data_IF_578338018546
#
_entry.id   IF_578338018546
#
_cell.length_a   1.000
_cell.length_b   1.000
_cell.length_c   1.000
_cell.angle_alpha   90.00
_cell.angle_beta   90.00
_cell.angle_gamma   90.00
#
_symmetry.space_group_name_H-M   'P 1'
#
loop_
_entity.id
_entity.type
_entity.pdbx_description
1 polymer ?
#
# COMPACT_ATOMS: atom_id res chain seq x y z
N UNK A 1 -4.14 -14.83 -1.39
CA UNK A 1 -4.53 -13.58 -0.31
C UNK A 1 -5.53 -14.76 0.50
N UNK A 2 -6.25 -15.26 0.31
CA UNK A 2 -7.27 -15.70 0.78
C UNK A 2 -6.90 -16.89 2.26
N UNK A 3 -5.87 -17.31 2.02
CA UNK A 3 -5.37 -18.72 2.52
C UNK A 3 -4.05 -18.19 4.00
N UNK A 4 -3.89 -17.05 3.82
CA UNK A 4 -3.19 -16.59 5.04
C UNK A 4 -3.68 -15.68 5.96
N UNK A 5 -3.07 -15.43 7.33
CA UNK A 5 -2.94 -14.85 7.96
C UNK A 5 -3.60 -13.54 7.88
N UNK A 6 -4.05 -12.53 8.96
CA UNK A 6 -4.30 -11.21 9.42
C UNK A 6 -3.24 -10.72 9.77
N UNK A 7 -2.00 -10.15 8.90
CA UNK A 7 -1.02 -9.38 8.99
C UNK A 7 -1.36 -7.80 9.50
N UNK A 8 -1.97 -7.22 8.61
CA UNK A 8 -2.15 -5.77 8.51
C UNK A 8 -1.02 -4.26 8.72
N UNK A 9 0.22 -5.26 8.20
CA UNK A 9 1.71 -4.08 7.77
C UNK A 9 1.65 -3.15 6.74
N UNK A 10 1.23 -3.71 5.68
CA UNK A 10 0.69 -2.85 4.16
C UNK A 10 0.29 -1.53 4.40
N UNK A 11 -0.81 -1.93 4.98
CA UNK A 11 -1.64 -0.38 5.53
C UNK A 11 -2.79 0.11 4.37
N UNK A 12 -2.26 -0.84 2.85
CA UNK A 12 -3.28 -0.49 1.76
C UNK A 12 -4.93 0.13 1.94
N UNK A 13 -5.35 -1.09 2.92
CA UNK A 13 -6.43 -1.49 2.93
C UNK A 13 -7.60 -0.63 3.78
N UNK A 14 -6.70 0.63 4.06
CA UNK A 14 -6.97 1.73 4.98
C UNK A 14 -8.12 2.52 4.42
N UNK A 15 -9.36 2.88 4.79
CA UNK A 15 -11.34 2.96 4.87
C UNK A 15 -11.48 3.99 6.00
N UNK A 16 -12.29 4.94 5.36
CA UNK A 16 -12.82 6.02 6.26
C UNK A 16 -14.10 5.17 6.94
N UNK A 17 -14.18 5.06 8.58
CA UNK A 17 -15.18 4.73 9.10
C UNK A 17 -15.94 6.05 9.88
N UNK A 18 -17.57 6.15 10.10
CA UNK A 18 -18.03 6.97 10.78
C UNK A 18 -17.67 6.77 11.92
N UNK A 19 -17.11 8.35 12.92
CA UNK A 19 -17.07 8.34 13.66
C UNK A 19 -15.49 7.92 14.31
N UNK A 20 -14.91 7.25 13.35
CA UNK A 20 -13.63 6.72 13.69
C UNK A 20 -12.77 8.18 13.24
N UNK A 21 -11.75 8.85 14.53
CA UNK A 21 -10.68 9.51 14.47
C UNK A 21 -9.72 9.14 13.43
N UNK A 22 -9.04 8.40 12.97
CA UNK A 22 -8.60 8.02 12.29
C UNK A 22 -8.87 6.62 11.31
N UNK A 23 -8.31 6.84 9.76
CA UNK A 23 -8.74 5.38 8.77
C UNK A 23 -8.36 4.06 9.29
N UNK A 24 -9.22 2.97 9.30
CA UNK A 24 -9.19 1.72 9.99
C UNK A 24 -8.49 1.13 8.57
N UNK A 25 -7.81 0.16 9.13
CA UNK A 25 -7.32 -0.92 8.18
C UNK A 25 -8.39 -1.78 8.37
N UNK A 26 -9.43 -2.10 7.03
CA UNK A 26 -10.19 -2.84 6.58
C UNK A 26 -9.97 -4.79 6.28
N UNK A 27 -8.64 -4.87 6.46
CA UNK A 27 -8.32 -6.46 6.39
C UNK A 27 -8.30 -6.65 8.37
N UNK A 28 -8.44 -5.77 8.98
CA UNK A 28 -7.78 -6.55 10.14
C UNK A 28 -9.18 -6.00 11.13
N UNK A 29 -10.29 -5.28 10.57
CA UNK A 29 -11.31 -4.64 11.26
C UNK A 29 -12.70 -5.43 11.31
N UNK A 30 -12.97 -6.20 11.97
CA UNK A 30 -14.49 -7.29 12.10
C UNK A 30 -15.44 -6.13 11.70
N UNK A 31 -16.18 -7.14 10.70
CA UNK A 31 -17.99 -5.94 10.55
C UNK A 31 -18.28 -6.34 11.59
N UNK A 32 -19.08 -4.93 11.97
CA UNK A 32 -20.44 -4.95 12.98
C UNK A 32 -21.55 -4.30 12.27
N UNK A 33 -22.68 -4.48 12.91
CA UNK A 33 -24.06 -3.83 12.25
C UNK A 33 -23.56 -2.51 12.90
N UNK A 34 -24.43 -1.42 11.53
CA UNK A 34 -24.64 0.12 11.92
C UNK A 34 -23.11 0.29 11.56
N UNK A 35 -22.03 -0.36 10.95
CA UNK A 35 -21.08 0.78 10.33
C UNK A 35 -21.13 1.51 9.20
N UNK A 36 -20.75 2.45 8.76
CA UNK A 36 -21.05 3.07 7.80
C UNK A 36 -19.58 3.77 7.83
N UNK A 37 -19.33 3.12 6.50
CA UNK A 37 -17.70 2.84 5.62
C UNK A 37 -17.86 3.37 4.51
N UNK A 38 -16.52 4.82 4.26
CA UNK A 38 -16.45 5.13 3.00
C UNK A 38 -15.09 5.11 2.90
N UNK A 39 -14.95 4.44 0.97
CA UNK A 39 -13.72 3.87 0.63
C UNK A 39 -13.48 5.00 -0.20
N UNK A 40 -13.77 6.26 -0.47
CA UNK A 40 -13.38 7.27 -1.40
C UNK A 40 -13.15 8.59 -1.01
N UNK A 41 -13.37 8.66 0.26
CA UNK A 41 -13.23 9.82 1.08
C UNK A 41 -12.01 10.37 0.78
N UNK A 42 -12.10 11.85 0.49
CA UNK A 42 -10.40 12.29 0.66
C UNK A 42 -9.39 12.27 1.31
N UNK A 43 -9.82 11.45 2.98
CA UNK A 43 -9.01 11.16 4.01
C UNK A 43 -8.40 9.73 3.60
N UNK A 44 -9.23 9.08 2.95
CA UNK A 44 -8.75 7.71 2.34
C UNK A 44 -7.74 7.93 1.33
N UNK A 45 -8.13 8.63 0.71
CA UNK A 45 -7.03 8.88 -0.72
C UNK A 45 -6.07 9.26 -0.45
N UNK A 46 -6.08 10.56 0.72
CA UNK A 46 -4.62 11.10 1.23
C UNK A 46 -3.59 9.82 2.09
N UNK A 47 -4.66 9.07 2.97
CA UNK A 47 -3.97 7.44 3.41
C UNK A 47 -3.56 6.73 2.24
N UNK A 48 -4.01 6.76 1.37
CA UNK A 48 -3.70 5.30 0.24
C UNK A 48 -2.16 5.86 -0.30
N UNK A 49 -2.27 7.32 -0.37
CA UNK A 49 -0.97 8.01 -1.72
C UNK A 49 -0.01 8.08 -0.79
N UNK A 50 -0.39 8.33 0.51
CA UNK A 50 1.23 8.24 1.74
C UNK A 50 1.44 6.86 1.96
N UNK A 51 0.64 5.86 2.00
CA UNK A 51 0.88 4.59 1.77
C UNK A 51 1.75 4.21 0.99
N UNK A 52 1.33 4.64 -0.11
CA UNK A 52 2.12 3.84 -1.59
C UNK A 52 3.30 4.97 -1.56
N UNK A 53 3.28 6.15 -1.36
CA UNK A 53 4.73 6.84 -1.22
C UNK A 53 5.54 6.30 0.00
N UNK A 54 5.14 5.49 1.20
CA UNK A 54 6.39 5.38 1.87
C UNK A 54 6.31 3.45 1.28
N UNK A 55 6.01 2.71 0.66
CA UNK A 55 6.12 1.60 0.09
C UNK A 55 7.41 1.86 -0.98
N UNK A 56 6.84 2.39 -2.42
CA UNK A 56 8.09 3.47 -3.16
C UNK A 56 9.46 3.79 -2.80
N UNK A 57 9.37 4.46 -1.51
CA UNK A 57 10.59 5.38 -0.90
C UNK A 57 12.01 4.50 -1.02
N UNK A 58 11.76 3.35 -0.70
CA UNK A 58 13.00 2.03 -0.97
C UNK A 58 12.84 0.96 -1.89
N UNK A 59 11.68 1.28 -2.67
CA UNK A 59 11.42 0.42 -3.83
C UNK A 59 12.04 0.90 -4.99
N UNK A 60 13.17 -0.09 -5.37
CA UNK A 60 13.78 -0.03 -6.65
C UNK A 60 13.37 0.30 -7.70
N UNK A 61 13.98 1.49 -8.84
CA UNK A 61 13.06 1.40 -10.05
C UNK A 61 13.43 0.32 -11.32
N UNK A 62 13.43 -0.89 -10.69
CA UNK A 62 14.10 -2.06 -11.53
C UNK A 62 12.89 -2.27 -12.30
N UNK A 63 11.53 -2.35 -12.32
CA UNK A 63 10.25 -2.60 -13.46
C UNK A 63 10.78 -3.29 -14.49
N UNK A 64 11.72 -2.58 -15.61
CA UNK A 64 12.26 -3.09 -16.88
C UNK A 64 12.66 -4.47 -17.15
N UNK A 65 13.58 -4.76 -15.79
CA UNK A 65 14.50 -6.06 -15.95
C UNK A 65 13.54 -6.44 -14.42
N UNK A 66 12.07 -6.56 -14.06
CA UNK A 66 11.57 -7.00 -13.01
C UNK A 66 11.14 -8.36 -13.61
N UNK A 67 11.12 -9.18 -13.00
CA UNK A 67 10.38 -10.60 -13.79
C UNK A 67 8.90 -10.33 -13.74
N UNK A 68 8.39 -9.99 -12.55
CA UNK A 68 6.83 -9.41 -12.60
C UNK A 68 6.39 -8.10 -12.72
N UNK A 69 7.29 -7.65 -13.84
CA UNK A 69 6.88 -6.13 -14.02
C UNK A 69 6.05 -6.58 -15.25
N UNK A 70 4.34 -5.48 -15.14
CA UNK A 70 3.22 -5.98 -15.84
C UNK A 70 2.37 -6.29 -15.13
N UNK A 71 2.67 -7.83 -14.26
CA UNK A 71 2.21 -8.38 -13.17
C UNK A 71 2.63 -8.09 -11.31
N UNK A 72 3.03 -6.91 -11.26
CA UNK A 72 3.65 -6.42 -10.00
C UNK A 72 1.84 -5.97 -9.32
N UNK A 73 1.21 -6.61 -8.53
CA UNK A 73 0.35 -5.72 -7.80
C UNK A 73 1.14 -4.62 -7.23
N UNK A 74 2.01 -4.25 -6.78
CA UNK A 74 2.72 -2.87 -6.53
C UNK A 74 2.51 -1.92 -7.10
N UNK A 75 2.50 -2.45 -8.75
CA UNK A 75 2.71 -1.72 -10.07
C UNK A 75 1.20 -0.92 -10.29
N UNK A 76 0.02 -1.72 -9.89
CA UNK A 76 -1.09 -1.94 -10.40
C UNK A 76 -1.17 -0.92 -9.20
N UNK A 77 -1.43 -1.38 -7.69
CA UNK A 77 -1.92 -0.24 -6.82
C UNK A 77 -0.67 1.13 -7.03
N UNK A 78 0.02 1.64 -7.33
CA UNK A 78 0.39 2.29 -7.53
C UNK A 78 0.20 3.16 -8.68
N UNK A 79 -0.25 3.08 -10.13
CA UNK A 79 -1.02 3.36 -10.93
C UNK A 79 -2.78 3.68 -10.57
N UNK A 80 -3.36 2.89 -9.86
CA UNK A 80 -4.29 3.35 -9.21
C UNK A 80 -4.72 4.30 -8.14
N UNK A 81 -3.98 4.30 -7.09
CA UNK A 81 -3.89 5.14 -5.99
C UNK A 81 -2.46 5.74 -5.55
N UNK A 82 -1.70 5.74 -6.28
CA UNK A 82 -0.01 6.60 -5.66
C UNK A 82 -0.34 8.06 -6.77
N UNK A 83 0.25 8.91 -6.14
CA UNK A 83 0.56 10.32 -6.87
C UNK A 83 1.73 10.03 -7.73
N UNK A 84 1.48 11.26 -9.05
CA UNK A 84 2.10 11.13 -10.42
C UNK A 84 3.58 11.40 -10.23
N UNK A 85 4.21 11.84 -8.92
CA UNK A 85 5.32 12.06 -8.22
C UNK A 85 5.83 11.85 -7.28
N UNK A 86 7.50 11.19 -6.70
CA UNK A 86 7.60 11.06 -5.93
C UNK A 86 8.32 12.68 -5.29
N UNK A 87 7.89 12.47 -3.91
CA UNK A 87 9.23 13.72 -3.11
C UNK A 87 10.20 13.18 -2.70
N UNK A 88 10.23 11.87 -2.59
CA UNK A 88 11.25 11.52 -2.12
C UNK A 88 12.89 11.82 -3.06
N UNK A 89 13.59 12.70 -2.19
CA UNK A 89 15.48 13.05 -3.12
C UNK A 89 16.44 12.93 -2.94
N UNK A 90 16.41 11.75 -1.87
CA UNK A 90 17.62 11.36 -1.23
C UNK A 90 17.71 9.73 -1.07
N UNK A 91 19.18 9.27 -1.09
CA UNK A 91 19.00 8.11 -1.69
C UNK A 91 18.91 6.84 -0.82
N UNK A 92 18.02 6.39 -2.06
CA UNK A 92 17.08 4.54 -1.69
C UNK A 92 18.51 3.73 -1.18
N UNK A 93 17.58 3.16 0.06
CA UNK A 93 18.07 2.38 0.90
C UNK A 93 18.20 0.95 -0.22
N UNK A 94 19.15 0.66 -0.68
CA UNK A 94 19.36 -0.73 -1.92
C UNK A 94 19.56 -1.97 -0.62
N UNK A 95 18.98 -2.89 -0.35
CA UNK A 95 19.70 -3.85 -0.06
C UNK A 95 19.89 -4.83 -0.58
N UNK A 96 21.73 -4.99 -0.37
CA UNK A 96 22.68 -6.35 -1.39
C UNK A 96 21.55 -7.28 -1.41
N UNK A 97 20.95 -7.60 -2.98
CA UNK A 97 20.72 -8.98 -3.46
C UNK A 97 21.80 -10.11 -2.68
N UNK A 98 21.28 -10.91 -1.85
CA UNK A 98 21.80 -12.21 -1.28
C UNK A 98 21.60 -13.10 -2.00
N UNK A 99 22.70 -13.78 -2.19
CA UNK A 99 22.39 -14.89 -3.12
C UNK A 99 21.85 -16.25 -2.78
N UNK A 100 20.73 -16.03 -2.57
CA UNK A 100 20.05 -17.10 -1.54
C UNK A 100 18.74 -17.04 -1.05
N UNK A 101 17.96 -17.75 -3.05
CA UNK A 101 16.52 -17.97 -2.59
C UNK A 101 16.47 -19.08 -3.91
N UNK A 102 16.78 -20.03 -3.23
CA UNK A 102 16.47 -21.49 -4.54
C UNK A 102 14.62 -22.01 -3.94
#
# INVERSE_FOLDING_TARGET
MKDLSIAGNCRMCLVDMERSPKPIASCAMPASDGMVIDTQSDRVKKAREGVMEFLLLNHPLDCPICDQGGECDLQDQAMGYGQDGSRYKDQKELLKKNKWVH
#
